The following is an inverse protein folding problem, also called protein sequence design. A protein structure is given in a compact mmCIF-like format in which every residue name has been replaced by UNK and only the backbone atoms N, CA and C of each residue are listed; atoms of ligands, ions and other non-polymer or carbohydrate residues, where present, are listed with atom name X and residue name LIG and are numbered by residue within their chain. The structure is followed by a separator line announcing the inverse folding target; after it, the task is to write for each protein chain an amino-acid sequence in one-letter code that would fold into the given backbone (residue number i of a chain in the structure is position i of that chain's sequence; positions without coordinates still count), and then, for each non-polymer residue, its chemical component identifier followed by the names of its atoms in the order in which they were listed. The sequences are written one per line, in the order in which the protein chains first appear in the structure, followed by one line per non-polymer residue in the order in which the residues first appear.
data_IF_006267737519
#
_entry.id   IF_006267737519
#
_cell.length_a   1.000
_cell.length_b   1.000
_cell.length_c   1.000
_cell.angle_alpha   90.00
_cell.angle_beta   90.00
_cell.angle_gamma   90.00
#
_symmetry.space_group_name_H-M   'P 1'
#
loop_
_entity.id
_entity.type
_entity.pdbx_description
1 polymer ?
#
# COMPACT_ATOMS: atom_id res chain seq x y z
N UNK A 1 -25.63 -50.35 1.41
CA UNK A 1 -25.00 -49.32 2.08
C UNK A 1 -23.80 -48.77 1.10
N UNK A 2 -23.97 -47.69 0.71
CA UNK A 2 -22.99 -47.09 -0.19
C UNK A 2 -22.65 -45.91 0.71
N UNK A 3 -21.19 -46.23 1.16
CA UNK A 3 -20.75 -45.07 1.70
C UNK A 3 -19.73 -44.00 0.66
N UNK A 4 -20.81 -42.46 0.91
CA UNK A 4 -20.39 -40.81 0.28
C UNK A 4 -18.84 -41.10 1.03
N UNK A 5 -17.88 -41.04 -0.17
CA UNK A 5 -16.46 -40.89 0.00
C UNK A 5 -16.37 -39.33 -0.39
N UNK A 6 -16.84 -38.20 1.04
CA UNK A 6 -16.33 -37.28 1.01
C UNK A 6 -14.81 -37.22 0.14
N UNK A 7 -14.95 -36.99 -0.93
CA UNK A 7 -13.89 -36.23 -1.26
C UNK A 7 -13.15 -35.40 -0.55
N UNK A 8 -11.95 -35.38 0.16
CA UNK A 8 -11.03 -34.07 0.48
C UNK A 8 -10.87 -33.01 -0.93
N UNK A 9 -11.46 -32.26 -0.39
CA UNK A 9 -11.16 -30.70 -1.41
C UNK A 9 -9.25 -30.56 -1.35
N UNK A 10 -8.73 -30.80 -1.92
CA UNK A 10 -7.55 -30.38 -2.36
C UNK A 10 -7.27 -29.37 -2.22
N UNK A 11 -6.26 -28.87 -1.07
CA UNK A 11 -6.01 -27.82 -0.97
C UNK A 11 -5.55 -27.23 -2.56
N UNK A 12 -6.47 -26.10 -2.95
CA UNK A 12 -6.62 -25.86 -4.06
C UNK A 12 -5.09 -24.86 -4.04
N UNK A 13 -4.00 -24.80 -4.62
CA UNK A 13 -2.53 -24.00 -4.37
C UNK A 13 -2.84 -22.75 -4.85
N UNK A 14 -2.80 -21.64 -4.13
CA UNK A 14 -2.11 -20.22 -4.43
C UNK A 14 -1.04 -19.72 -4.62
N UNK A 15 -0.90 -18.92 -5.77
CA UNK A 15 0.37 -18.14 -6.18
C UNK A 15 0.18 -16.92 -5.89
N UNK A 16 0.92 -16.29 -5.46
CA UNK A 16 0.73 -14.85 -5.00
C UNK A 16 2.30 -14.08 -5.61
N UNK A 17 1.55 -13.56 -7.00
CA UNK A 17 3.12 -12.99 -8.19
C UNK A 17 2.90 -11.38 -7.55
N UNK A 18 4.04 -11.42 -7.34
CA UNK A 18 4.40 -9.72 -7.21
C UNK A 18 6.25 -9.94 -7.92
N UNK A 19 6.65 -7.97 -7.74
CA UNK A 19 7.47 -7.32 -8.41
C UNK A 19 8.85 -8.01 -7.56
N UNK A 20 9.02 -7.72 -6.07
CA UNK A 20 9.96 -7.77 -5.53
C UNK A 20 9.60 -8.41 -3.73
N UNK A 21 10.85 -8.72 -3.18
CA UNK A 21 10.27 -8.68 -2.01
C UNK A 21 11.22 -7.45 -1.04
N UNK A 22 11.15 -6.11 -1.79
CA UNK A 22 12.16 -4.69 -1.18
C UNK A 22 11.08 -4.12 -0.31
N UNK A 23 11.42 -3.17 0.52
CA UNK A 23 10.98 -2.38 1.17
C UNK A 23 9.39 -1.80 0.44
N UNK A 24 8.54 -1.82 0.95
CA UNK A 24 7.66 -1.10 -0.01
C UNK A 24 5.69 -1.60 0.58
N UNK A 25 4.88 -0.93 0.00
CA UNK A 25 3.54 -1.13 0.50
C UNK A 25 3.05 -2.10 0.27
N UNK A 26 3.29 -2.30 -1.07
CA UNK A 26 2.48 -3.70 -1.68
C UNK A 26 3.61 -5.01 -1.25
N UNK A 27 4.73 -4.64 -0.91
CA UNK A 27 5.48 -5.95 -0.81
C UNK A 27 5.32 -6.32 0.94
N UNK A 28 4.77 -5.19 1.74
CA UNK A 28 4.53 -5.45 3.08
C UNK A 28 2.91 -6.18 3.55
N UNK A 29 2.27 -5.95 2.18
CA UNK A 29 0.66 -6.80 1.94
C UNK A 29 0.89 -7.91 1.54
N UNK A 30 1.47 -8.53 0.39
CA UNK A 30 1.98 -9.76 0.02
C UNK A 30 2.76 -10.25 1.00
N UNK A 31 3.65 -10.03 1.76
CA UNK A 31 4.18 -11.01 2.92
C UNK A 31 3.10 -11.05 4.10
N UNK A 32 1.91 -10.21 4.37
CA UNK A 32 1.17 -10.14 5.35
C UNK A 32 -0.22 -11.09 4.99
N UNK A 33 -0.38 -10.91 3.44
CA UNK A 33 -1.67 -11.82 2.98
C UNK A 33 -0.77 -13.48 3.09
N UNK A 34 0.46 -13.56 2.82
CA UNK A 34 0.95 -14.77 2.40
C UNK A 34 0.88 -15.60 3.86
N UNK A 35 1.45 -14.85 4.53
CA UNK A 35 1.63 -15.65 5.86
C UNK A 35 0.10 -15.73 6.71
N UNK A 36 -0.62 -14.85 6.28
CA UNK A 36 -2.18 -15.01 7.03
C UNK A 36 -2.83 -16.33 6.42
N UNK A 37 -2.67 -16.82 5.00
CA UNK A 37 -3.38 -17.69 4.34
C UNK A 37 -2.96 -18.74 4.40
N UNK A 38 -1.24 -18.82 5.09
CA UNK A 38 -0.78 -19.93 5.00
C UNK A 38 -0.58 -20.49 6.37
N UNK A 39 -1.18 -19.98 7.47
CA UNK A 39 -1.52 -20.00 8.73
C UNK A 39 -2.62 -20.41 8.99
N UNK A 40 -3.65 -20.51 7.84
CA UNK A 40 -5.38 -21.07 7.77
C UNK A 40 -5.18 -22.07 6.79
N UNK A 41 -3.93 -22.76 6.36
CA UNK A 41 -3.63 -24.35 5.94
C UNK A 41 -3.76 -23.84 4.19
N UNK A 42 -3.78 -23.00 4.15
CA UNK A 42 -3.41 -22.84 2.49
C UNK A 42 -2.49 -23.21 2.05
N UNK A 43 -2.09 -23.39 0.41
CA UNK A 43 -0.57 -24.26 -0.21
C UNK A 43 -0.49 -22.68 -0.73
N UNK A 44 0.50 -21.95 0.36
CA UNK A 44 1.02 -20.39 -0.97
C UNK A 44 1.89 -20.82 -1.25
N UNK A 45 2.20 -19.94 -2.55
CA UNK A 45 3.59 -19.58 -3.08
C UNK A 45 3.65 -18.38 -3.31
N UNK A 46 5.36 -17.85 -2.92
CA UNK A 46 5.35 -16.33 -3.49
C UNK A 46 6.17 -16.19 -4.54
N UNK A 47 5.93 -15.93 -5.77
CA UNK A 47 6.25 -15.96 -7.06
C UNK A 47 6.90 -14.85 -7.84
N UNK A 48 8.49 -14.33 -7.27
CA UNK A 48 8.52 -13.41 -7.11
C UNK A 48 9.60 -12.88 -8.37
N UNK A 49 9.51 -11.69 -9.34
CA UNK A 49 9.69 -11.58 -10.37
C UNK A 49 11.44 -11.32 -10.01
N UNK A 50 11.98 -10.82 -9.13
CA UNK A 50 13.26 -10.16 -8.93
C UNK A 50 13.72 -10.86 -7.76
N UNK A 51 15.11 -11.06 -7.45
CA UNK A 51 15.76 -11.99 -6.45
C UNK A 51 15.79 -11.16 -5.12
N UNK A 52 15.52 -11.48 -4.16
CA UNK A 52 16.11 -11.15 -2.84
C UNK A 52 15.29 -10.19 -2.39
N UNK A 53 15.16 -9.52 -1.41
CA UNK A 53 14.53 -8.08 -1.22
C UNK A 53 14.50 -8.35 0.83
N UNK A 54 14.18 -7.46 1.39
CA UNK A 54 14.25 -6.92 2.88
C UNK A 54 13.39 -7.58 3.57
N UNK A 55 12.09 -8.19 2.74
CA UNK A 55 11.09 -8.27 3.43
C UNK A 55 10.90 -9.82 3.20
N UNK A 56 11.90 -10.30 2.51
CA UNK A 56 12.15 -11.97 2.61
C UNK A 56 12.24 -12.78 3.76
N UNK A 57 12.46 -12.42 4.87
CA UNK A 57 12.93 -13.57 6.34
C UNK A 57 11.50 -12.61 6.66
N UNK A 58 10.98 -12.21 6.75
CA UNK A 58 9.81 -12.55 7.62
C UNK A 58 8.12 -12.90 6.43
N UNK A 59 8.82 -13.44 5.54
CA UNK A 59 7.74 -14.78 5.05
C UNK A 59 7.65 -15.48 5.94
N UNK A 60 6.27 -16.26 6.30
CA UNK A 60 6.41 -17.73 7.17
C UNK A 60 7.59 -18.77 6.16
N UNK A 61 8.05 -19.87 7.13
CA UNK A 61 8.48 -20.75 6.65
C UNK A 61 7.85 -22.00 5.90
N UNK A 62 6.56 -21.83 5.88
CA UNK A 62 5.06 -22.17 5.57
C UNK A 62 4.89 -21.80 4.28
N UNK A 63 5.15 -20.70 3.96
CA UNK A 63 5.40 -19.81 2.54
C UNK A 63 6.56 -20.27 1.91
N UNK A 64 6.36 -21.19 0.49
CA UNK A 64 7.65 -21.48 -0.59
C UNK A 64 7.16 -20.14 -1.32
N UNK A 65 9.13 -19.64 -1.85
CA UNK A 65 9.19 -18.90 -2.64
C UNK A 65 10.04 -19.13 -3.49
N UNK A 66 9.81 -18.60 -5.08
CA UNK A 66 9.69 -18.71 -6.07
C UNK A 66 10.48 -18.11 -6.62
N UNK A 67 11.67 -17.39 -6.80
CA UNK A 67 12.66 -16.59 -7.20
C UNK A 67 12.68 -16.66 -9.04
N UNK A 68 11.72 -15.46 -9.46
CA UNK A 68 12.18 -15.66 -11.42
C UNK A 68 13.26 -15.13 -11.90
N UNK A 69 14.14 -14.27 -11.05
CA UNK A 69 15.22 -13.91 -11.60
C UNK A 69 15.00 -12.64 -12.69
N UNK A 70 14.19 -12.16 -13.08
CA UNK A 70 13.66 -11.12 -13.88
C UNK A 70 14.95 -9.79 -14.10
N UNK A 71 14.93 -9.69 -15.15
CA UNK A 71 16.03 -8.42 -15.34
C UNK A 71 15.08 -7.15 -15.46
N UNK A 72 15.42 -5.88 -15.42
CA UNK A 72 14.36 -4.41 -15.54
C UNK A 72 14.45 -3.79 -16.91
N UNK A 73 15.02 -4.99 -18.10
CA UNK A 73 15.03 -4.46 -19.85
C UNK A 73 13.33 -4.47 -20.27
N UNK A 74 12.81 -3.82 -20.98
CA UNK A 74 11.80 -3.88 -21.56
C UNK A 74 11.67 -5.48 -22.99
N UNK A 75 13.34 -5.65 -23.50
CA UNK A 75 12.88 -6.99 -23.78
C UNK A 75 12.70 -8.42 -23.29
N UNK A 76 13.37 -8.31 -21.80
CA UNK A 76 12.67 -9.08 -20.78
C UNK A 76 11.18 -9.23 -20.49
N UNK A 77 10.36 -8.59 -20.76
CA UNK A 77 9.12 -8.89 -21.10
C UNK A 77 8.67 -10.52 -21.77
N UNK A 78 9.47 -10.32 -22.63
CA UNK A 78 9.45 -11.93 -23.29
C UNK A 78 10.07 -12.53 -22.64
N UNK A 79 10.90 -12.76 -22.05
CA UNK A 79 11.93 -13.65 -21.10
C UNK A 79 10.98 -14.03 -19.50
N UNK A 80 10.89 -13.02 -18.78
CA UNK A 80 9.89 -13.08 -17.54
C UNK A 80 8.53 -13.89 -17.94
N UNK A 81 7.91 -13.79 -19.08
CA UNK A 81 6.60 -14.19 -19.05
C UNK A 81 6.94 -15.85 -19.71
N UNK A 82 8.20 -16.26 -20.06
CA UNK A 82 8.63 -17.39 -19.93
C UNK A 82 9.02 -18.42 -18.44
N UNK A 83 9.69 -17.62 -18.28
CA UNK A 83 10.35 -17.90 -16.30
C UNK A 83 8.96 -18.20 -16.12
N UNK A 84 8.24 -17.28 -15.63
CA UNK A 84 6.99 -17.28 -15.04
C UNK A 84 5.62 -18.29 -15.42
N UNK A 85 5.43 -18.53 -16.76
CA UNK A 85 4.94 -19.81 -17.46
C UNK A 85 5.43 -20.61 -16.69
N UNK A 86 6.83 -21.33 -16.67
CA UNK A 86 7.52 -22.55 -15.93
C UNK A 86 7.22 -22.66 -14.94
N UNK A 87 6.95 -21.61 -13.91
CA UNK A 87 7.17 -21.91 -13.10
C UNK A 87 5.62 -22.15 -12.72
N UNK A 88 4.62 -21.01 -13.51
CA UNK A 88 2.97 -21.75 -13.01
C UNK A 88 3.22 -22.88 -13.56
N UNK A 89 3.86 -23.69 -14.72
CA UNK A 89 3.24 -24.80 -14.91
C UNK A 89 3.60 -26.18 -13.76
N UNK A 90 5.11 -25.94 -13.43
CA UNK A 90 5.73 -26.38 -12.30
C UNK A 90 5.03 -26.62 -10.88
N UNK A 91 4.26 -25.38 -10.55
CA UNK A 91 3.74 -25.16 -9.41
C UNK A 91 1.96 -25.88 -9.76
N UNK A 92 1.51 -25.72 -10.68
CA UNK A 92 0.06 -26.09 -11.57
C UNK A 92 -1.03 -25.48 -9.97
N UNK A 93 -1.14 -24.23 -10.28
CA UNK A 93 -1.85 -23.27 -9.28
C UNK A 93 -3.11 -23.29 -9.68
N UNK A 94 -4.10 -23.74 -8.90
CA UNK A 94 -5.79 -23.39 -9.35
C UNK A 94 -5.91 -22.16 -9.56
N UNK A 95 -5.11 -21.19 -8.45
CA UNK A 95 -5.67 -19.53 -8.39
C UNK A 95 -4.16 -18.83 -8.37
N UNK A 96 -4.32 -17.82 -9.39
CA UNK A 96 -2.78 -16.56 -9.51
C UNK A 96 -3.04 -15.68 -8.91
N UNK A 97 -3.17 -14.83 -8.04
CA UNK A 97 -3.25 -13.63 -7.51
C UNK A 97 -2.10 -12.53 -8.06
N UNK A 98 -2.44 -12.03 -8.58
CA UNK A 98 -0.98 -10.67 -9.13
C UNK A 98 -0.89 -9.26 -8.20
N UNK A 99 0.05 -8.98 -7.60
CA UNK A 99 0.10 -7.62 -7.14
C UNK A 99 0.67 -6.27 -7.93
N UNK A 100 -0.21 -5.88 -8.18
CA UNK A 100 0.32 -4.39 -8.89
C UNK A 100 0.09 -4.11 -10.53
N UNK A 101 0.07 -3.05 -11.41
CA UNK A 101 -0.47 -2.88 -12.29
C UNK A 101 0.86 -4.30 -13.95
N UNK A 102 1.95 -3.93 -13.37
CA UNK A 102 2.98 -4.89 -14.36
C UNK A 102 2.89 -6.24 -13.89
N UNK A 103 2.47 -6.69 -12.86
CA UNK A 103 2.65 -8.39 -12.75
C UNK A 103 0.89 -8.79 -12.99
N UNK A 104 0.02 -7.48 -12.57
CA UNK A 104 -1.20 -7.76 -13.50
C UNK A 104 -1.17 -8.44 -15.33
N UNK A 105 -0.39 -7.59 -15.36
CA UNK A 105 -0.15 -7.59 -17.00
C UNK A 105 0.65 -8.87 -17.51
N UNK A 106 1.35 -8.98 -16.60
CA UNK A 106 2.14 -9.95 -17.10
C UNK A 106 1.70 -11.27 -16.69
N UNK A 107 0.66 -11.40 -15.98
CA UNK A 107 -0.06 -12.70 -15.45
C UNK A 107 -1.32 -13.11 -16.67
N UNK A 108 -1.87 -11.94 -17.08
CA UNK A 108 -2.98 -12.22 -17.91
C UNK A 108 -1.79 -12.42 -19.54
N UNK A 109 -0.96 -11.71 -19.77
CA UNK A 109 -0.17 -12.01 -20.79
C UNK A 109 0.12 -13.87 -20.78
N UNK A 110 0.68 -14.02 -19.71
CA UNK A 110 1.15 -15.63 -19.67
C UNK A 110 -0.12 -16.34 -19.94
N UNK A 111 -1.19 -16.05 -18.97
CA UNK A 111 -2.52 -16.62 -19.29
C UNK A 111 -2.57 -17.32 -21.06
N UNK A 112 -2.86 -15.85 -21.68
CA UNK A 112 -3.52 -15.50 -22.64
C UNK A 112 -2.14 -16.58 -23.66
N UNK A 113 -1.12 -16.20 -23.88
CA UNK A 113 0.37 -16.52 -24.85
C UNK A 113 0.81 -18.23 -24.27
N UNK A 114 0.40 -18.38 -23.10
CA UNK A 114 0.33 -19.68 -23.19
C UNK A 114 -0.46 -21.00 -22.47
N UNK A 115 -1.92 -20.39 -22.67
CA UNK A 115 -2.80 -21.04 -22.44
C UNK A 115 -3.04 -21.77 -21.31
N UNK A 116 -2.73 -20.68 -20.02
CA UNK A 116 -2.20 -21.87 -18.75
C UNK A 116 -3.40 -21.44 -18.21
N UNK A 117 -4.27 -23.12 -17.47
CA UNK A 117 -5.61 -22.76 -16.94
C UNK A 117 -5.13 -22.40 -15.44
N UNK A 118 -5.18 -21.44 -15.07
CA UNK A 118 -5.35 -21.01 -13.62
C UNK A 118 -6.36 -19.89 -13.65
N UNK A 119 -7.27 -19.40 -12.21
CA UNK A 119 -7.68 -18.58 -12.25
C UNK A 119 -6.82 -17.30 -12.03
N UNK A 120 -6.87 -16.37 -12.24
CA UNK A 120 -6.22 -14.55 -12.49
C UNK A 120 -7.19 -13.96 -11.61
N UNK A 121 -6.55 -13.17 -10.45
CA UNK A 121 -7.32 -12.28 -9.67
C UNK A 121 -6.05 -11.40 -9.68
N UNK A 122 -6.64 -10.19 -10.29
CA UNK A 122 -6.01 -9.17 -10.29
C UNK A 122 -5.91 -8.34 -9.29
N UNK A 123 -5.08 -7.82 -8.48
CA UNK A 123 -5.00 -6.83 -7.59
C UNK A 123 -4.42 -6.05 -7.45
N UNK A 124 -4.96 -4.54 -8.00
CA UNK A 124 -4.81 -3.17 -7.87
C UNK A 124 -4.48 -2.44 -6.73
N UNK A 125 -3.34 -1.48 -6.68
CA UNK A 125 -2.96 -0.68 -5.36
C UNK A 125 -2.54 0.93 -5.56
N UNK A 126 -3.27 1.27 -6.92
CA UNK A 126 -3.15 2.60 -7.11
C UNK A 126 -4.04 3.11 -8.34
N UNK A 127 -4.75 4.54 -8.21
CA UNK A 127 -5.54 4.78 -9.52
C UNK A 127 -4.83 5.04 -10.63
N UNK A 128 -5.86 4.17 -11.75
CA UNK A 128 -5.29 3.92 -12.59
C UNK A 128 -5.44 5.20 -13.88
N UNK A 129 -6.20 6.03 -13.43
CA UNK A 129 -6.18 7.64 -13.73
C UNK A 129 -4.71 8.36 -13.98
N UNK A 130 -4.50 8.32 -12.52
CA UNK A 130 -3.54 8.93 -11.71
C UNK A 130 -1.94 8.75 -12.86
N UNK A 131 -2.02 7.14 -13.38
CA UNK A 131 -1.13 7.24 -13.88
C UNK A 131 -0.58 7.48 -15.40
N UNK A 132 -1.86 7.73 -15.85
CA UNK A 132 -2.41 8.76 -17.03
C UNK A 132 -2.67 9.85 -17.76
N UNK A 133 -2.94 10.67 -16.15
CA UNK A 133 -2.58 11.92 -15.89
C UNK A 133 -2.30 13.03 -16.70
N UNK A 134 -0.89 12.68 -16.90
CA UNK A 134 -0.16 13.31 -18.20
C UNK A 134 0.47 12.87 -19.52
N UNK A 135 -0.07 11.48 -19.57
CA UNK A 135 -0.68 11.17 -21.17
C UNK A 135 -1.11 11.83 -21.94
N UNK A 136 -0.56 12.29 -23.28
CA UNK A 136 -1.28 12.08 -24.35
C UNK A 136 -2.95 11.77 -24.95
N UNK A 137 -3.87 12.19 -25.02
CA UNK A 137 -5.12 11.48 -25.30
C UNK A 137 -5.16 10.52 -26.27
N UNK A 138 -4.34 10.33 -27.07
CA UNK A 138 -4.00 9.13 -27.68
C UNK A 138 -3.31 7.73 -26.87
N UNK A 139 -1.89 8.43 -26.17
CA UNK A 139 -1.78 7.10 -25.67
C UNK A 139 -2.62 6.95 -24.07
N UNK A 140 -3.16 7.76 -23.66
CA UNK A 140 -4.11 7.22 -22.79
C UNK A 140 -5.41 6.54 -22.90
N UNK A 141 -5.51 6.46 -24.40
CA UNK A 141 -6.93 6.04 -25.25
C UNK A 141 -6.34 4.15 -25.17
N UNK A 142 -4.80 4.47 -26.06
CA UNK A 142 -4.11 2.99 -26.40
C UNK A 142 -4.13 2.13 -25.07
N UNK A 143 -3.30 3.14 -23.71
CA UNK A 143 -3.33 2.36 -22.20
C UNK A 143 -4.19 1.91 -22.11
N UNK A 144 -5.95 2.38 -22.05
CA UNK A 144 -7.13 2.12 -21.08
C UNK A 144 -7.48 1.10 -21.86
N UNK A 145 -7.31 0.88 -23.67
CA UNK A 145 -7.48 -0.26 -24.36
C UNK A 145 -7.02 -1.30 -24.05
N UNK A 146 -5.26 -1.67 -23.76
CA UNK A 146 -5.09 -2.20 -23.31
C UNK A 146 -5.17 -2.88 -22.22
N UNK A 147 -5.13 -2.11 -21.09
CA UNK A 147 -5.32 -2.25 -20.02
C UNK A 147 -6.93 -3.07 -19.82
N UNK A 148 -7.87 -2.84 -20.49
CA UNK A 148 -9.17 -3.16 -20.77
C UNK A 148 -9.34 -4.91 -20.87
N UNK A 149 -8.63 -4.63 -22.31
CA UNK A 149 -8.45 -6.15 -22.70
C UNK A 149 -7.69 -7.27 -22.14
N UNK A 150 -6.35 -7.00 -21.29
CA UNK A 150 -5.64 -7.45 -20.53
C UNK A 150 -6.51 -7.92 -18.75
N UNK A 151 -7.07 -7.35 -18.26
CA UNK A 151 -8.19 -6.91 -17.29
C UNK A 151 -9.61 -7.76 -17.49
N UNK A 152 -9.87 -8.57 -18.70
CA UNK A 152 -10.89 -9.29 -19.27
C UNK A 152 -10.30 -10.72 -18.54
N UNK A 153 -9.60 -11.36 -18.91
CA UNK A 153 -8.62 -12.26 -18.45
C UNK A 153 -8.37 -12.57 -16.75
N UNK A 154 -8.96 -11.51 -15.88
CA UNK A 154 -9.24 -11.65 -14.67
C UNK A 154 -9.84 -11.97 -14.38
N UNK A 155 -10.82 -13.13 -13.38
CA UNK A 155 -11.97 -13.68 -13.22
C UNK A 155 -12.05 -12.44 -12.01
N UNK A 156 -11.98 -11.71 -11.11
CA UNK A 156 -12.50 -10.45 -10.85
C UNK A 156 -10.95 -9.79 -10.42
N UNK A 157 -11.03 -8.32 -10.33
CA UNK A 157 -10.19 -7.65 -9.67
C UNK A 157 -10.40 -6.60 -8.41
N UNK A 158 -9.68 -7.37 -7.48
CA UNK A 158 -9.36 -6.64 -5.83
C UNK A 158 -8.93 -5.69 -5.86
N UNK A 159 -9.36 -4.56 -5.72
CA UNK A 159 -9.05 -3.27 -5.23
C UNK A 159 -8.79 -3.11 -4.15
N UNK A 160 -7.85 -2.08 -3.40
CA UNK A 160 -7.21 -1.87 -2.21
C UNK A 160 -8.18 -0.74 -1.48
N UNK A 161 -9.49 -0.26 -2.22
CA UNK A 161 -10.25 0.97 -1.77
C UNK A 161 -10.74 1.11 -2.85
N UNK A 162 -12.07 1.65 -1.90
CA UNK A 162 -13.14 2.12 -2.85
C UNK A 162 -13.17 2.92 -4.25
N UNK A 163 -12.31 4.02 -4.11
CA UNK A 163 -11.71 5.06 -4.97
C UNK A 163 -11.17 4.38 -6.18
N UNK A 164 -9.97 3.22 -5.50
CA UNK A 164 -9.55 2.38 -6.82
C UNK A 164 -10.25 2.08 -7.31
N UNK A 165 -11.54 1.07 -6.94
CA UNK A 165 -12.71 0.53 -7.50
C UNK A 165 -13.10 1.60 -8.52
N UNK A 166 -13.81 2.43 -8.38
CA UNK A 166 -14.95 3.12 -8.96
C UNK A 166 -13.86 4.33 -9.90
N UNK A 167 -12.15 4.31 -10.00
CA UNK A 167 -11.09 4.63 -11.04
C UNK A 167 -11.20 3.81 -12.66
N UNK A 168 -11.32 2.24 -11.89
CA UNK A 168 -11.53 1.12 -12.82
C UNK A 168 -12.93 0.88 -13.47
N UNK A 169 -14.08 1.86 -12.70
CA UNK A 169 -15.06 1.20 -13.58
C UNK A 169 -15.26 2.54 -14.23
N UNK A 170 -15.13 4.08 -13.53
CA UNK A 170 -14.88 5.12 -14.65
C UNK A 170 -14.62 5.53 -15.93
N UNK A 171 -12.95 4.39 -16.06
CA UNK A 171 -12.30 4.65 -17.44
C UNK A 171 -12.60 2.90 -17.63
N UNK A 172 -14.06 2.45 -17.99
CA UNK A 172 -14.11 1.26 -18.52
C UNK A 172 -13.21 0.12 -18.77
N UNK A 173 -12.52 0.12 -17.52
CA UNK A 173 -11.63 -1.17 -17.66
C UNK A 173 -11.80 -2.38 -17.34
N UNK A 174 -12.64 -2.21 -16.19
CA UNK A 174 -13.02 -3.33 -15.37
C UNK A 174 -14.58 -3.23 -15.05
N UNK A 175 -15.58 -4.15 -15.54
CA UNK A 175 -16.87 -4.11 -15.28
C UNK A 175 -16.77 -3.92 -13.50
N UNK A 176 -18.03 -3.85 -13.20
CA UNK A 176 -18.60 -3.58 -11.54
C UNK A 176 -18.90 -4.75 -10.81
N UNK A 177 -19.16 -5.74 -11.83
CA UNK A 177 -19.55 -7.10 -11.65
C UNK A 177 -18.08 -8.16 -11.53
N UNK A 178 -16.90 -7.73 -11.82
CA UNK A 178 -15.48 -8.49 -11.39
C UNK A 178 -14.82 -7.96 -10.26
N UNK A 179 -15.79 -6.41 -9.86
CA UNK A 179 -14.97 -5.92 -8.77
C UNK A 179 -15.01 -6.35 -7.31
N UNK A 180 -13.35 -6.11 -6.37
CA UNK A 180 -14.02 -6.57 -4.93
C UNK A 180 -13.33 -5.35 -4.69
N UNK A 181 -13.64 -4.98 -3.51
CA UNK A 181 -12.82 -4.11 -2.84
C UNK A 181 -11.94 -4.87 -1.32
N UNK A 182 -10.89 -4.77 -0.95
CA UNK A 182 -10.13 -5.53 0.00
C UNK A 182 -9.37 -4.76 0.42
N UNK A 183 -9.82 -4.44 1.89
CA UNK A 183 -8.57 -3.12 2.61
C UNK A 183 -7.44 -4.20 2.78
N UNK A 184 -5.96 -3.24 2.47
CA UNK A 184 -5.20 -4.19 2.75
C UNK A 184 -4.61 -4.53 4.14
N UNK A 185 -3.99 -5.86 4.57
CA UNK A 185 -3.88 -6.69 5.67
C UNK A 185 -2.39 -6.04 6.57
N UNK A 186 -2.86 -4.48 7.30
CA UNK A 186 -1.65 -3.77 8.03
C UNK A 186 -1.48 -3.89 9.28
N UNK A 187 -2.64 -3.54 10.06
CA UNK A 187 -2.97 -4.55 11.83
C UNK A 187 -2.62 -5.53 12.56
N UNK A 188 -1.50 -5.95 12.72
CA UNK A 188 -0.80 -6.77 13.46
C UNK A 188 -0.55 -6.73 14.86
N UNK A 189 -0.09 -7.86 15.65
CA UNK A 189 0.60 -7.77 16.86
C UNK A 189 1.72 -7.39 16.69
N UNK A 190 2.70 -7.56 15.39
CA UNK A 190 4.20 -7.63 14.99
C UNK A 190 4.07 -6.23 14.50
N UNK A 191 3.46 -5.15 14.25
CA UNK A 191 3.17 -3.60 14.27
C UNK A 191 3.18 -3.10 15.70
N UNK A 192 2.24 -3.27 16.60
CA UNK A 192 2.26 -3.04 18.04
C UNK A 192 3.56 -3.14 18.24
N UNK A 193 3.99 -4.60 18.54
CA UNK A 193 5.20 -4.93 19.12
C UNK A 193 6.16 -3.77 18.90
N UNK A 194 6.47 -3.47 17.26
CA UNK A 194 7.41 -2.81 16.61
C UNK A 194 7.31 -1.30 17.33
N UNK A 195 5.94 -0.78 17.37
CA UNK A 195 5.67 0.39 18.14
C UNK A 195 6.15 0.60 19.31
N UNK A 196 6.39 -0.29 20.09
CA UNK A 196 6.96 -0.26 21.54
C UNK A 196 8.63 0.03 21.99
N UNK A 197 8.82 -0.40 20.38
CA UNK A 197 10.31 -0.07 20.50
C UNK A 197 10.94 1.21 20.80
N UNK A 198 12.09 1.95 21.35
CA UNK A 198 12.61 2.74 21.72
C UNK A 198 12.88 3.57 20.59
N UNK A 199 13.01 4.57 20.52
CA UNK A 199 13.62 5.42 19.68
C UNK A 199 14.27 6.83 20.29
N UNK A 200 15.78 6.21 19.87
CA UNK A 200 16.65 7.36 20.70
C UNK A 200 16.93 8.94 20.02
N UNK A 201 16.42 9.26 19.20
CA UNK A 201 15.86 10.88 18.50
C UNK A 201 15.65 11.70 19.79
N UNK A 202 16.84 12.48 19.30
CA UNK A 202 16.37 14.15 20.83
C UNK A 202 15.22 14.27 20.89
N UNK A 203 14.14 14.59 19.86
CA UNK A 203 13.22 15.73 19.50
C UNK A 203 11.98 14.65 20.10
N UNK A 204 12.20 13.26 20.49
CA UNK A 204 11.29 12.67 21.19
C UNK A 204 11.28 12.38 22.24
N UNK A 205 12.33 12.87 23.37
CA UNK A 205 12.29 13.08 24.66
C UNK A 205 11.06 13.97 25.10
N UNK A 206 10.85 13.34 26.11
CA UNK A 206 9.50 13.95 27.25
C UNK A 206 9.76 15.43 27.02
N UNK A 207 9.23 16.31 27.16
CA UNK A 207 9.41 17.30 27.37
C UNK A 207 9.90 18.65 26.54
N UNK A 208 10.21 17.49 25.22
CA UNK A 208 10.62 18.33 23.59
C UNK A 208 9.21 18.82 23.02
N UNK A 209 9.16 20.02 22.27
CA UNK A 209 8.73 20.01 21.01
C UNK A 209 8.21 19.23 20.74
N UNK A 210 6.61 19.39 20.04
CA UNK A 210 5.88 18.43 19.28
C UNK A 210 6.20 17.97 18.15
N UNK A 211 6.74 16.94 17.87
CA UNK A 211 7.24 16.21 16.51
C UNK A 211 5.88 15.85 15.61
N UNK A 212 5.98 16.52 14.03
CA UNK A 212 4.99 16.09 13.22
C UNK A 212 5.95 15.10 12.49
N UNK A 213 5.33 13.93 11.63
CA UNK A 213 6.18 13.14 10.93
C UNK A 213 5.35 12.81 9.87
N UNK A 214 5.82 12.66 8.46
CA UNK A 214 6.09 12.15 7.34
C UNK A 214 6.76 11.01 7.06
N UNK A 215 6.02 10.15 6.23
CA UNK A 215 6.69 8.70 5.90
C UNK A 215 6.56 8.13 4.45
N UNK A 216 7.73 7.86 3.97
CA UNK A 216 7.56 7.79 2.77
C UNK A 216 8.32 8.14 1.83
N UNK A 217 8.34 7.75 0.60
CA UNK A 217 9.80 8.24 -0.60
C UNK A 217 9.88 9.30 -0.99
N UNK A 218 10.89 10.11 -1.03
CA UNK A 218 10.63 11.33 -1.68
C UNK A 218 10.52 11.62 -2.45
N UNK A 219 9.58 11.59 -3.33
CA UNK A 219 9.31 11.78 -4.67
C UNK A 219 7.63 12.82 -5.04
N UNK A 220 8.36 13.79 -5.95
CA UNK A 220 6.86 14.65 -6.21
C UNK A 220 5.48 14.15 -5.75
N UNK A 221 4.95 13.06 -6.19
CA UNK A 221 4.27 12.77 -5.78
C UNK A 221 3.52 12.81 -4.29
N UNK A 222 4.63 12.79 -3.53
CA UNK A 222 4.19 12.81 -2.42
C UNK A 222 4.07 14.29 -1.62
N UNK A 223 3.98 15.42 -2.58
CA UNK A 223 3.76 16.36 -2.01
C UNK A 223 4.75 17.07 -1.00
N UNK A 224 5.97 17.18 -0.71
CA UNK A 224 6.88 17.47 0.70
C UNK A 224 6.88 18.83 0.43
N UNK A 225 6.77 19.37 -0.81
CA UNK A 225 7.34 20.71 -1.18
C UNK A 225 5.60 21.59 -0.39
N UNK A 226 4.65 21.18 -0.53
CA UNK A 226 3.57 21.79 0.22
C UNK A 226 3.93 21.55 1.79
N UNK A 227 3.82 20.49 2.24
CA UNK A 227 4.54 20.05 3.31
C UNK A 227 5.18 21.24 4.27
N UNK A 228 6.52 21.35 3.38
CA UNK A 228 7.23 22.18 3.98
C UNK A 228 6.62 23.95 4.12
N UNK A 229 5.88 24.09 3.03
CA UNK A 229 5.28 25.51 3.13
C UNK A 229 4.19 25.27 3.99
N UNK A 230 3.57 24.58 4.44
CA UNK A 230 2.48 24.18 5.24
C UNK A 230 3.22 24.49 6.61
N UNK A 231 4.06 23.63 6.92
CA UNK A 231 5.48 23.55 8.59
C UNK A 231 5.84 24.86 8.51
N UNK A 232 6.40 25.88 7.68
CA UNK A 232 6.67 27.39 7.62
C UNK A 232 5.52 28.05 7.87
N UNK A 233 4.03 27.74 7.65
CA UNK A 233 2.96 28.44 8.13
C UNK A 233 2.87 28.27 9.45
N UNK A 234 3.42 27.06 9.74
CA UNK A 234 2.48 26.62 11.27
C UNK A 234 3.76 27.10 12.38
N UNK A 235 5.02 27.15 12.10
CA UNK A 235 6.16 27.91 12.99
C UNK A 235 6.00 29.17 13.49
N UNK A 236 5.34 29.96 12.47
CA UNK A 236 4.83 31.07 12.80
C UNK A 236 4.48 31.46 14.11
N UNK A 237 3.65 30.47 15.17
CA UNK A 237 3.00 30.92 15.97
C UNK A 237 3.13 29.40 17.01
N UNK A 238 3.68 28.61 16.38
CA UNK A 238 3.50 27.49 17.21
C UNK A 238 5.09 26.10 16.99
N UNK A 239 5.72 26.38 18.55
CA UNK A 239 6.82 25.07 18.53
C UNK A 239 6.20 23.88 17.93
N UNK A 240 7.21 23.53 17.05
CA UNK A 240 7.51 21.94 16.26
C UNK A 240 8.36 21.98 15.59
N UNK A 241 8.38 20.35 15.32
CA UNK A 241 9.68 19.94 14.77
C UNK A 241 8.90 19.16 13.69
N UNK A 242 9.51 18.98 12.69
CA UNK A 242 9.44 18.23 11.39
C UNK A 242 10.03 16.85 11.03
N UNK A 243 9.86 15.72 10.66
CA UNK A 243 10.82 14.29 10.78
C UNK A 243 10.04 14.14 10.01
N UNK A 244 10.92 13.42 8.34
CA UNK A 244 10.65 12.73 7.32
C UNK A 244 11.53 11.67 7.25
N UNK A 245 10.76 10.66 7.55
CA UNK A 245 11.23 9.48 7.10
C UNK A 245 11.15 8.68 6.11
N UNK A 246 11.79 8.54 4.86
CA UNK A 246 12.31 7.66 3.59
C UNK A 246 13.46 8.49 3.01
N UNK A 247 13.91 8.10 1.57
CA UNK A 247 14.62 8.49 1.12
C UNK A 247 13.89 8.56 -0.60
N UNK A 248 14.72 9.49 -1.57
CA UNK A 248 14.38 9.43 -2.75
C UNK A 248 14.94 10.42 -3.62
N UNK A 249 14.73 10.89 -5.22
CA UNK A 249 15.63 11.67 -5.68
C UNK A 249 15.42 12.74 -5.48
N UNK A 250 14.09 13.58 -4.64
CA UNK A 250 13.59 14.57 -4.14
C UNK A 250 14.56 15.14 -3.12
N UNK A 251 15.60 14.25 -2.29
CA UNK A 251 15.71 14.53 -1.28
C UNK A 251 16.73 16.18 -1.14
N UNK A 252 17.69 16.22 -1.74
CA UNK A 252 18.47 17.24 -1.84
C UNK A 252 17.31 18.66 -2.03
N UNK A 253 16.43 18.62 -3.27
CA UNK A 253 15.47 19.35 -3.48
C UNK A 253 15.04 19.92 -2.51
N UNK A 254 14.42 19.24 -1.57
CA UNK A 254 13.91 19.61 -0.67
C UNK A 254 14.40 20.05 0.81
N UNK A 255 15.65 19.32 1.11
CA UNK A 255 16.40 20.09 1.93
C UNK A 255 16.99 21.23 1.46
N UNK A 256 17.28 21.81 0.22
CA UNK A 256 17.24 22.83 -0.09
C UNK A 256 16.38 24.11 0.30
N UNK A 257 14.87 23.78 -0.04
CA UNK A 257 13.18 24.32 -0.10
C UNK A 257 13.65 23.92 1.91
N UNK A 258 13.53 23.76 2.75
CA UNK A 258 13.66 23.69 4.13
C UNK A 258 14.52 25.25 4.38
N UNK A 259 15.46 25.13 3.85
CA UNK A 259 16.63 26.66 4.36
C UNK A 259 16.16 27.32 3.29
N UNK A 260 15.45 27.88 2.10
CA UNK A 260 15.23 28.94 1.39
C UNK A 260 14.17 29.59 2.15
N UNK A 261 13.27 28.20 3.17
CA UNK A 261 12.06 28.46 4.10
C UNK A 261 12.53 29.00 5.39
N UNK A 262 13.19 29.07 5.63
CA UNK A 262 14.19 29.28 7.10
C UNK A 262 13.66 28.43 8.27
N UNK A 263 13.47 26.74 8.11
CA UNK A 263 13.15 26.34 8.88
C UNK A 263 14.29 24.52 8.49
N UNK A 264 15.09 25.26 7.98
CA UNK A 264 16.05 23.58 8.37
C UNK A 264 16.12 23.15 9.71
N UNK A 265 16.91 23.92 10.73
CA UNK A 265 16.90 23.57 12.23
C UNK A 265 15.81 23.20 12.80
N UNK A 266 14.03 23.02 12.10
CA UNK A 266 13.28 22.25 12.85
C UNK A 266 12.79 21.54 11.61
N UNK A 267 13.23 20.89 10.69
CA UNK A 267 13.19 19.75 9.84
C UNK A 267 14.43 18.75 9.88
N UNK A 268 14.12 17.27 10.29
CA UNK A 268 15.14 16.38 10.30
C UNK A 268 14.92 15.50 8.61
N UNK A 269 15.87 15.56 7.81
CA UNK A 269 15.52 14.27 6.83
C UNK A 269 16.22 12.77 7.23
N UNK A 270 16.04 12.20 8.39
CA UNK A 270 15.80 10.60 9.03
C UNK A 270 16.31 10.14 8.05
N UNK A 271 16.35 9.70 6.67
CA UNK A 271 16.29 8.71 5.64
C UNK A 271 15.21 7.70 6.10
N UNK A 272 16.09 6.26 5.16
CA UNK A 272 15.28 5.23 5.16
C UNK A 272 15.70 4.70 6.97
N UNK A 273 13.95 4.42 7.75
CA UNK A 273 13.72 3.96 8.94
C UNK A 273 13.44 2.59 8.90
N UNK A 274 14.17 1.13 9.39
CA UNK A 274 13.58 -0.07 9.52
C UNK A 274 12.14 -0.21 10.48
N UNK A 275 11.79 0.48 11.23
CA UNK A 275 11.45 0.76 12.11
C UNK A 275 10.27 1.85 12.57
N UNK A 276 9.46 2.53 10.98
CA UNK A 276 8.57 3.57 11.12
C UNK A 276 7.86 3.88 12.30
N UNK A 277 7.57 2.44 13.13
CA UNK A 277 5.93 2.62 13.86
C UNK A 277 6.45 3.02 15.35
N UNK A 278 7.90 2.90 15.46
CA UNK A 278 8.46 3.60 16.78
C UNK A 278 8.24 5.22 16.93
N UNK A 279 8.63 6.05 15.63
CA UNK A 279 8.34 6.78 15.63
C UNK A 279 7.19 7.72 15.28
N UNK A 280 6.08 6.92 14.91
CA UNK A 280 4.98 7.15 14.67
C UNK A 280 4.19 6.78 16.09
N UNK A 281 4.24 6.27 16.66
CA UNK A 281 3.75 5.91 18.19
C UNK A 281 4.22 6.99 19.23
N UNK A 282 5.43 7.86 18.83
CA UNK A 282 5.87 9.02 19.90
C UNK A 282 5.92 10.31 19.25
N UNK A 283 5.62 10.18 17.97
CA UNK A 283 5.06 11.58 17.44
C UNK A 283 3.46 12.04 17.18
N UNK A 284 3.50 13.32 17.90
CA UNK A 284 2.37 14.22 17.80
C UNK A 284 1.46 13.59 16.56
N UNK A 285 1.40 14.19 15.66
CA UNK A 285 0.64 13.66 14.36
C UNK A 285 1.42 13.06 13.37
N UNK A 286 1.14 12.19 12.22
CA UNK A 286 1.46 11.95 11.14
C UNK A 286 0.92 12.54 10.12
N UNK A 287 1.45 13.61 9.09
CA UNK A 287 1.45 14.40 8.33
C UNK A 287 1.62 13.58 6.82
N UNK A 288 0.35 13.64 6.30
CA UNK A 288 0.06 13.13 4.42
C UNK A 288 0.31 13.78 3.46
N UNK A 289 0.75 14.63 2.89
CA UNK A 289 1.06 15.58 1.96
C UNK A 289 0.38 14.64 0.51
N UNK A 290 0.24 14.09 0.13
CA UNK A 290 0.22 13.45 -1.17
C UNK A 290 -0.37 14.11 -1.90
N UNK A 291 -0.15 13.61 -3.21
CA UNK A 291 -1.41 14.42 -4.26
C UNK A 291 -2.05 12.93 -4.97
N UNK A 292 -1.48 11.82 -4.56
CA UNK A 292 -2.52 10.53 -5.11
C UNK A 292 -2.18 9.27 -4.34
N UNK A 293 -3.38 8.55 -3.74
CA UNK A 293 -2.63 7.40 -3.58
C UNK A 293 -3.35 6.35 -4.43
N UNK A 294 -2.82 4.71 -3.64
CA UNK A 294 -3.79 3.87 -3.74
C UNK A 294 -4.57 3.59 -2.78
N UNK A 295 -4.21 3.71 -1.48
CA UNK A 295 -5.05 3.37 -0.11
C UNK A 295 -4.27 4.44 0.69
N UNK A 296 -2.79 4.38 0.74
CA UNK A 296 -2.20 5.37 1.91
C UNK A 296 -2.03 4.85 3.46
N UNK A 297 -1.33 3.33 2.94
CA UNK A 297 -1.37 2.39 4.40
C UNK A 297 -0.65 3.15 5.66
N UNK A 298 0.31 3.99 5.29
CA UNK A 298 1.21 4.44 6.10
C UNK A 298 -0.15 5.54 7.50
N UNK A 299 -1.10 5.86 7.22
CA UNK A 299 -2.63 6.22 8.10
C UNK A 299 -3.28 5.22 8.44
N UNK A 300 -3.18 3.99 7.98
CA UNK A 300 -3.72 3.05 8.87
C UNK A 300 -2.90 3.00 9.68
N UNK A 301 -1.39 2.56 9.28
CA UNK A 301 0.41 2.01 10.35
C UNK A 301 -0.01 3.14 11.48
N UNK A 302 -0.33 4.63 10.84
CA UNK A 302 0.11 5.72 11.97
C UNK A 302 -1.42 5.57 13.13
N UNK A 303 -2.60 5.28 12.58
CA UNK A 303 -4.07 5.41 13.55
C UNK A 303 -3.75 3.67 14.63
N UNK A 304 -2.79 3.02 13.67
CA UNK A 304 -2.57 1.26 14.64
C UNK A 304 -1.43 2.23 15.47
N UNK A 305 -0.77 2.97 15.47
CA UNK A 305 0.24 3.54 16.76
C UNK A 305 -0.29 4.14 17.45
N UNK A 306 -1.53 4.47 17.77
CA UNK A 306 -2.39 5.78 17.84
C UNK A 306 -1.60 7.46 17.81
N UNK A 307 -0.85 7.57 16.71
CA UNK A 307 -0.77 8.95 15.66
C UNK A 307 -1.89 9.64 15.59
N UNK A 308 -1.93 10.75 15.72
CA UNK A 308 -3.08 11.87 15.01
C UNK A 308 -2.50 12.16 14.01
N UNK A 309 -3.28 12.11 13.21
CA UNK A 309 -3.23 12.11 11.11
C UNK A 309 -3.82 13.65 10.78
N UNK A 310 -2.99 13.60 9.81
CA UNK A 310 -3.35 15.49 8.80
C UNK A 310 -3.25 14.83 7.88
N UNK A 311 -4.64 14.66 6.69
CA UNK A 311 -4.11 14.13 5.24
C UNK A 311 -4.32 15.28 4.45
N UNK A 312 -3.82 14.95 3.02
CA UNK A 312 -4.59 15.67 1.96
C UNK A 312 -5.89 14.46 1.65
N UNK A 313 -6.94 15.23 1.03
CA UNK A 313 -7.85 14.43 0.82
C UNK A 313 -7.46 14.16 -0.97
N UNK A 314 -6.93 13.45 -1.05
CA UNK A 314 -6.37 13.01 -2.41
C UNK A 314 -7.44 11.90 -2.66
N UNK A 315 -7.09 11.51 -4.26
CA UNK A 315 -8.35 10.48 -5.16
C UNK A 315 -7.48 9.51 -4.32
N UNK A 316 -8.65 8.51 -3.51
CA UNK A 316 -8.16 7.15 -3.28
C UNK A 316 -7.47 6.67 -1.62
N UNK A 317 -8.42 6.06 -0.55
CA UNK A 317 -7.77 5.83 0.52
C UNK A 317 -7.82 7.17 1.65
N UNK A 318 -7.61 8.02 1.54
CA UNK A 318 -7.28 9.06 2.80
C UNK A 318 -8.65 9.37 3.15
N UNK A 319 -9.61 9.75 2.48
CA UNK A 319 -11.23 9.98 3.06
C UNK A 319 -12.02 8.80 3.11
N UNK A 320 -11.56 7.78 2.84
CA UNK A 320 -11.98 6.37 3.31
C UNK A 320 -11.65 5.21 4.39
N UNK A 321 -10.23 5.78 4.60
CA UNK A 321 -9.40 5.27 6.14
C UNK A 321 -9.78 6.29 7.03
N UNK A 322 -10.30 7.63 7.13
CA UNK A 322 -10.57 8.85 7.92
C UNK A 322 -12.09 9.10 7.77
N UNK A 323 -12.49 8.30 7.30
CA UNK A 323 -14.63 7.91 7.52
C UNK A 323 -14.81 9.79 7.38
N UNK A 324 -13.91 9.98 6.35
CA UNK A 324 -14.73 11.63 6.13
C UNK A 324 -13.83 13.08 6.64
N UNK A 325 -13.07 12.67 7.24
CA UNK A 325 -12.67 13.09 8.54
C UNK A 325 -12.92 13.09 10.08
N UNK A 326 -13.45 12.31 10.48
CA UNK A 326 -13.39 11.64 11.53
C UNK A 326 -12.50 10.74 12.37
N UNK A 327 -11.31 10.49 11.90
CA UNK A 327 -10.20 9.66 12.49
C UNK A 327 -8.93 10.58 12.00
N UNK A 328 -9.43 12.02 11.85
CA UNK A 328 -8.08 12.73 11.50
C UNK A 328 -8.33 13.70 10.50
N UNK A 329 -7.50 15.20 10.28
CA UNK A 329 -8.09 15.90 9.30
C UNK A 329 -7.41 15.89 8.23
N UNK A 330 -8.93 16.06 7.10
CA UNK A 330 -8.40 16.04 5.80
C UNK A 330 -8.38 17.70 4.66
N UNK A 331 -7.82 17.57 3.91
CA UNK A 331 -7.48 19.09 3.65
C UNK A 331 -7.22 18.77 1.97
N UNK A 332 -7.90 20.01 1.29
CA UNK A 332 -7.21 20.09 -0.24
C UNK A 332 -5.63 20.00 -0.42
N UNK A 333 -5.90 18.54 -1.46
CA UNK A 333 -4.59 19.13 -1.81
C UNK A 333 -3.59 20.37 -2.94
N UNK A 334 -2.35 20.42 -2.03
CA UNK A 334 -1.65 21.40 -2.78
C UNK A 334 -1.93 22.46 -2.10
N UNK A 335 -3.07 22.88 -0.96
CA UNK A 335 -3.74 23.74 -0.04
C UNK A 335 -2.28 23.68 1.16
N UNK A 336 -1.14 24.58 1.37
CA UNK A 336 -0.53 24.59 2.17
C UNK A 336 -1.10 25.58 3.64
N UNK A 337 -2.04 25.99 3.34
CA UNK A 337 -2.19 27.07 4.07
C UNK A 337 -3.87 26.00 5.09
N UNK A 338 -4.20 25.36 4.63
CA UNK A 338 -5.55 24.76 5.18
C UNK A 338 -4.57 23.54 5.96
N UNK A 339 -3.49 22.95 5.28
CA UNK A 339 -2.90 22.03 6.04
C UNK A 339 -2.03 22.40 7.50
N UNK A 340 -1.61 24.08 7.26
CA UNK A 340 -0.83 24.55 8.49
C UNK A 340 -2.22 24.82 9.51
N UNK A 341 -3.44 24.61 8.89
CA UNK A 341 -4.14 24.87 10.16
C UNK A 341 -4.59 23.58 10.86
N UNK A 342 -4.81 23.03 9.42
CA UNK A 342 -5.17 21.33 10.18
C UNK A 342 -3.82 20.51 11.48
N UNK A 343 -2.85 20.66 11.10
CA UNK A 343 -1.58 20.92 12.15
C UNK A 343 -1.91 21.33 13.48
N UNK A 344 -2.00 22.56 13.55
CA UNK A 344 -2.22 23.43 14.42
C UNK A 344 -3.32 22.90 15.23
N UNK A 345 -4.67 23.08 14.30
CA UNK A 345 -5.94 22.12 15.41
C UNK A 345 -5.59 20.91 16.21
N UNK A 346 -5.25 20.10 15.37
CA UNK A 346 -4.35 18.87 15.66
C UNK A 346 -3.60 18.83 17.10
N UNK A 347 -2.65 19.57 17.09
CA UNK A 347 -2.26 20.03 18.06
C UNK A 347 -2.61 20.32 19.16
N UNK A 348 -3.44 21.30 19.12
CA UNK A 348 -4.47 21.85 20.10
C UNK A 348 -5.48 20.78 20.98
N UNK A 349 -6.33 19.85 20.00
CA UNK A 349 -7.28 19.19 20.12
C UNK A 349 -6.82 17.54 19.75
N UNK A 350 -5.81 16.69 20.27
CA UNK A 350 -5.77 15.49 19.66
C UNK A 350 -6.77 14.96 19.92
N UNK A 351 -6.76 13.68 19.26
CA UNK A 351 -8.08 12.13 19.21
C UNK A 351 -7.28 11.14 20.32
N UNK A 352 -8.16 10.89 21.16
CA UNK A 352 -7.34 9.81 21.90
C UNK A 352 -7.03 8.99 21.50
N UNK A 353 -5.24 8.14 21.96
CA UNK A 353 -4.99 7.46 21.41
C UNK A 353 -5.51 6.03 21.05
N UNK A 354 -6.38 5.23 22.00
CA UNK A 354 -7.27 4.37 21.97
C UNK A 354 -8.11 4.08 21.09
N UNK A 355 -9.23 5.48 20.95
CA UNK A 355 -10.00 5.86 19.77
C UNK A 355 -8.73 5.87 18.51
N UNK A 356 -7.92 5.92 17.85
CA UNK A 356 -7.37 5.78 17.35
C UNK A 356 -7.01 4.49 16.35
N UNK A 357 -6.64 3.64 17.68
CA UNK A 357 -5.89 2.75 17.44
C UNK A 357 -7.06 1.77 17.20
N UNK A 358 -8.46 1.67 17.65
CA UNK A 358 -9.85 1.26 17.87
C UNK A 358 -10.59 0.87 15.95
N UNK A 359 -9.98 2.56 15.68
CA UNK A 359 -10.54 3.00 14.18
C UNK A 359 -9.87 2.46 13.38
N UNK A 360 -8.51 1.75 13.49
CA UNK A 360 -7.61 1.15 12.64
C UNK A 360 -7.81 -0.53 12.60
N UNK A 361 -8.18 -1.23 13.44
CA UNK A 361 -8.91 -2.63 13.84
C UNK A 361 -9.49 -2.90 12.45
N UNK A 362 -10.55 -2.29 11.54
CA UNK A 362 -11.14 -2.21 10.49
C UNK A 362 -10.44 -3.07 9.15
N UNK A 363 -9.03 -2.44 9.76
CA UNK A 363 -7.83 -2.91 8.63
C UNK A 363 -6.59 -4.17 8.95
N UNK A 364 -7.33 -4.58 9.95
CA UNK A 364 -6.38 -5.64 10.59
C UNK A 364 -5.98 -6.53 9.80
N UNK A 365 -5.38 -7.46 9.81
CA UNK A 365 -4.71 -8.51 9.15
C UNK A 365 -5.48 -9.72 8.77
N UNK A 366 -6.09 -10.26 10.30
CA UNK A 366 -6.75 -11.21 10.03
C UNK A 366 -8.62 -10.94 9.36
N UNK A 367 -9.06 -9.83 9.60
CA UNK A 367 -10.53 -9.15 8.60
C UNK A 367 -10.04 -9.17 7.12
N UNK A 368 -8.63 -8.55 6.62
CA UNK A 368 -8.34 -8.58 5.28
C UNK A 368 -8.25 -10.25 4.68
N UNK A 369 -7.09 -10.90 5.49
CA UNK A 369 -6.67 -12.59 5.03
C UNK A 369 -8.33 -13.37 4.78
N UNK A 370 -9.21 -12.89 6.10
CA UNK A 370 -10.43 -13.54 5.92
C UNK A 370 -11.67 -13.32 4.40
N UNK A 371 -11.51 -11.68 4.28
CA UNK A 371 -12.00 -11.31 2.82
C UNK A 371 -11.35 -11.83 1.78
N UNK A 372 -10.16 -11.95 1.31
CA UNK A 372 -9.31 -12.40 0.84
C UNK A 372 -9.59 -13.78 0.38
N UNK A 373 -9.87 -14.60 1.52
CA UNK A 373 -9.91 -16.23 1.99
C UNK A 373 -11.57 -16.48 0.81
N UNK A 374 -12.45 -15.28 1.13
CA UNK A 374 -14.12 -15.44 0.41
C UNK A 374 -13.47 -15.08 -1.08
N UNK A 375 -13.03 -14.08 -1.54
CA UNK A 375 -12.73 -13.98 -2.99
C UNK A 375 -11.71 -15.27 -3.60
N UNK A 376 -11.13 -15.72 -3.03
CA UNK A 376 -10.46 -16.99 -3.38
C UNK A 376 -11.01 -18.73 -3.47
N UNK A 377 -12.03 -18.64 -2.51
CA UNK A 377 -12.61 -19.27 -2.84
C UNK A 377 -14.03 -19.16 -3.04
N UNK A 378 -13.74 -18.14 -4.03
CA UNK A 378 -15.47 -17.64 -4.94
C UNK A 378 -16.32 -17.46 -3.61
N UNK A 379 -16.56 -17.28 -2.43
CA UNK A 379 -17.70 -17.13 -2.35
C UNK A 379 -17.91 -15.75 -1.71
N UNK A 380 -19.15 -14.87 -2.51
CA UNK A 380 -19.89 -14.06 -2.44
C UNK A 380 -20.11 -13.37 -1.14
N UNK A 381 -19.53 -12.60 -0.52
CA UNK A 381 -20.42 -11.76 0.45
C UNK A 381 -21.43 -11.17 0.23
N UNK A 382 -22.52 -11.30 -0.30
CA UNK A 382 -23.66 -10.12 -0.28
C UNK A 382 -23.45 -9.73 1.06
N UNK A 383 -22.90 -7.80 0.49
CA UNK A 383 -23.25 -6.75 1.65
C UNK A 383 -24.26 -6.33 1.40
#
# INVERSE_FOLDING_TARGET
MEGSRVGAAGSQKIVLLCSDLEVGGIQRVVVNLANGLAERGMDVVCAVLRRGGAFRPLLSPRVRVDELGCTSQPLALLHPGSKLAACLRTEGPGTVVSFGHMTNLLAAWSKILRRLPFRLVASEHSTFGARMANDAPFHRWRRRMRARFLYRQAECCVCVSQGTADDLVRLGIVPPSKIRVVYNPIVDASLRAAAAEPVGHPWLRPGSAPVLLAVGRLIPLKGYDDLLRAFRMLTRGTEARLVLLGDGPDRGRLEGLASELGIAENVHFAGFEPNPYAWMARAAALVLSSRCEGFANVLVEALACGANVVSTDCPSGPREILEGGRWGRLVPVGDAAAMAEAMRGTLRAPLPRKTLQTAAERFSVERSVSAWQDVLLGRTRNS
#
